data_IF_088761094381
#
_entry.id   IF_088761094381
#
_cell.length_a   1.000
_cell.length_b   1.000
_cell.length_c   1.000
_cell.angle_alpha   90.00
_cell.angle_beta   90.00
_cell.angle_gamma   90.00
#
_symmetry.space_group_name_H-M   'P 1'
#
loop_
_entity.id
_entity.type
_entity.pdbx_description
1 polymer ?
#
# COMPACT_ATOMS: atom_id res chain seq x y z
N UNK A 1 -13.89 -8.94 -0.90
CA UNK A 1 -13.32 -9.18 0.80
C UNK A 1 -12.26 -9.10 0.93
N UNK A 2 -11.82 -8.69 1.89
CA UNK A 2 -10.30 -8.87 2.22
C UNK A 2 -10.57 -9.35 3.75
N UNK A 3 -9.83 -10.11 4.39
CA UNK A 3 -9.45 -11.36 4.92
C UNK A 3 -7.72 -10.82 5.52
N UNK A 4 -8.18 -10.97 6.97
CA UNK A 4 -7.27 -10.56 8.04
C UNK A 4 -7.16 -10.89 9.67
N UNK A 5 -6.01 -10.83 10.27
CA UNK A 5 -6.74 -11.20 12.01
C UNK A 5 -5.61 -10.26 12.83
N UNK A 6 -6.41 -9.28 13.54
CA UNK A 6 -5.99 -8.45 14.39
C UNK A 6 -6.22 -9.13 16.20
N UNK A 7 -5.25 -9.12 16.79
CA UNK A 7 -5.18 -9.45 17.87
C UNK A 7 -5.35 -11.02 18.13
N UNK A 8 -5.96 -11.61 17.20
CA UNK A 8 -6.17 -13.05 17.18
C UNK A 8 -7.72 -12.94 16.67
N UNK A 9 -8.25 -12.06 16.32
CA UNK A 9 -9.74 -12.60 15.73
C UNK A 9 -9.53 -11.69 14.29
N UNK A 10 -10.75 -12.59 13.57
CA UNK A 10 -10.73 -12.59 12.35
C UNK A 10 -11.28 -11.56 11.97
N UNK A 11 -11.16 -10.71 10.61
CA UNK A 11 -11.29 -9.64 10.42
C UNK A 11 -11.79 -9.78 8.81
N UNK A 12 -12.76 -9.16 8.37
CA UNK A 12 -13.84 -9.07 7.19
C UNK A 12 -13.65 -8.01 6.76
N UNK A 13 -13.41 -7.16 5.94
CA UNK A 13 -13.17 -6.18 5.33
C UNK A 13 -13.28 -6.04 3.90
N UNK A 14 -13.49 -4.22 3.16
CA UNK A 14 -13.96 -3.93 2.27
C UNK A 14 -13.21 -2.86 1.81
N UNK A 15 -12.75 -1.96 1.40
CA UNK A 15 -12.93 -0.87 0.89
C UNK A 15 -12.96 -0.19 -0.55
N UNK A 16 -13.51 1.10 -0.91
CA UNK A 16 -14.07 1.25 -2.26
C UNK A 16 -13.60 2.95 -2.47
N UNK A 17 -12.51 3.30 -3.46
CA UNK A 17 -12.69 4.69 -3.61
C UNK A 17 -13.28 5.18 -4.87
N UNK A 18 -13.31 6.00 -4.92
CA UNK A 18 -13.76 6.76 -6.46
C UNK A 18 -13.28 8.24 -6.23
N UNK A 19 -12.76 8.99 -7.70
CA UNK A 19 -12.79 10.46 -7.30
C UNK A 19 -13.18 11.00 -6.17
N UNK A 20 -12.48 11.58 -5.14
CA UNK A 20 -12.86 12.37 -3.72
C UNK A 20 -14.18 11.55 -3.18
N UNK A 21 -14.11 10.40 -3.03
CA UNK A 21 -14.66 9.29 -2.52
C UNK A 21 -14.02 8.26 -2.02
N UNK A 22 -13.80 7.51 -0.33
CA UNK A 22 -13.44 6.25 -0.08
C UNK A 22 -14.28 5.94 1.23
N UNK A 23 -14.56 4.67 1.24
CA UNK A 23 -15.35 3.91 1.97
C UNK A 23 -14.65 2.94 2.47
N UNK A 24 -14.83 2.26 3.62
CA UNK A 24 -14.31 0.92 4.55
C UNK A 24 -15.40 0.78 5.23
N UNK A 25 -15.46 -0.92 4.83
CA UNK A 25 -15.98 -1.86 5.94
C UNK A 25 -15.17 -2.69 6.70
N UNK A 26 -15.55 -2.88 7.76
CA UNK A 26 -14.61 -3.94 8.80
C UNK A 26 -16.13 -4.53 9.53
N UNK A 27 -15.94 -6.02 9.84
CA UNK A 27 -16.86 -6.58 10.26
C UNK A 27 -15.84 -7.88 11.40
N UNK A 28 -16.29 -8.05 12.79
CA UNK A 28 -15.32 -8.90 13.57
C UNK A 28 -16.33 -9.67 14.23
N UNK A 29 -16.64 -10.80 13.25
CA UNK A 29 -17.95 -11.93 13.64
C UNK A 29 -17.99 -12.67 15.20
N UNK A 30 -16.72 -12.88 15.63
CA UNK A 30 -16.95 -13.47 17.16
C UNK A 30 -17.43 -12.39 17.91
N UNK A 31 -17.18 -10.71 17.75
CA UNK A 31 -17.61 -9.89 19.13
C UNK A 31 -19.01 -9.17 19.02
N UNK A 32 -19.58 -9.58 16.91
CA UNK A 32 -20.29 -8.82 16.60
C UNK A 32 -20.62 -7.43 16.10
N UNK A 33 -19.37 -6.69 16.03
CA UNK A 33 -18.66 -5.70 15.86
C UNK A 33 -18.77 -5.63 14.44
N UNK A 34 -19.57 -4.02 13.88
CA UNK A 34 -19.23 -4.13 12.35
C UNK A 34 -18.98 -2.27 12.32
N UNK A 35 -18.57 -1.97 11.60
CA UNK A 35 -17.81 -0.30 11.20
C UNK A 35 -17.94 0.21 9.87
N UNK A 36 -18.73 0.80 9.55
CA UNK A 36 -18.76 1.62 8.18
C UNK A 36 -18.37 2.56 8.37
N UNK A 37 -17.24 3.55 7.75
CA UNK A 37 -17.00 4.81 7.46
C UNK A 37 -16.64 5.01 5.84
N UNK A 38 -17.17 6.79 5.66
CA UNK A 38 -17.48 7.22 4.73
C UNK A 38 -16.57 8.57 4.49
N UNK A 39 -15.64 8.62 3.89
CA UNK A 39 -15.27 10.18 3.45
C UNK A 39 -15.14 10.74 2.21
N UNK A 40 -15.32 11.92 1.97
CA UNK A 40 -14.98 12.70 0.81
C UNK A 40 -14.10 13.47 0.40
N UNK A 41 -12.65 13.46 0.90
CA UNK A 41 -11.37 13.97 0.87
C UNK A 41 -10.51 13.97 1.87
N UNK A 42 -9.58 14.83 1.79
CA UNK A 42 -8.29 14.65 2.98
C UNK A 42 -7.12 13.27 2.75
N UNK A 43 -6.63 13.14 3.22
CA UNK A 43 -5.82 11.86 3.39
C UNK A 43 -6.44 10.44 4.23
N UNK A 44 -7.09 10.14 3.20
CA UNK A 44 -8.59 9.64 3.73
C UNK A 44 -8.46 7.79 4.35
N UNK A 45 -7.02 7.19 3.64
CA UNK A 45 -6.50 6.29 4.59
C UNK A 45 -6.02 6.41 5.78
N UNK A 46 -4.99 7.05 5.93
CA UNK A 46 -4.86 7.60 7.19
C UNK A 46 -6.19 8.18 8.08
N UNK A 47 -6.94 8.61 7.57
CA UNK A 47 -8.15 8.97 8.51
C UNK A 47 -9.11 7.40 9.16
N UNK A 48 -9.13 6.53 8.04
CA UNK A 48 -9.69 5.81 8.34
C UNK A 48 -9.39 4.69 9.11
N UNK A 49 -7.66 4.29 9.30
CA UNK A 49 -6.88 3.78 9.93
C UNK A 49 -7.02 4.34 11.28
N UNK A 50 -7.32 5.72 11.89
CA UNK A 50 -6.87 6.45 13.15
C UNK A 50 -8.46 5.66 13.72
N UNK A 51 -9.93 6.12 12.67
CA UNK A 51 -10.68 5.55 13.29
C UNK A 51 -10.94 4.12 13.81
N UNK A 52 -10.47 3.46 12.58
CA UNK A 52 -9.94 2.08 13.10
C UNK A 52 -9.66 1.55 14.36
N UNK A 53 -8.79 2.48 14.57
CA UNK A 53 -7.84 2.21 16.08
C UNK A 53 -8.62 2.33 16.97
N UNK A 54 -9.09 3.45 16.96
CA UNK A 54 -9.79 4.06 18.54
C UNK A 54 -10.87 3.05 18.41
N UNK A 55 -11.75 3.12 17.59
CA UNK A 55 -12.76 2.43 17.40
C UNK A 55 -12.92 0.92 18.21
N UNK A 56 -11.71 0.21 17.27
CA UNK A 56 -12.15 -1.24 17.51
C UNK A 56 -10.91 -1.47 19.08
N UNK A 57 -10.34 -0.55 19.27
CA UNK A 57 -9.59 -0.75 20.75
C UNK A 57 -10.47 -0.17 22.12
N UNK A 58 -11.24 0.71 21.76
CA UNK A 58 -12.45 0.66 22.51
C UNK A 58 -13.76 -0.01 22.80
N UNK A 59 -14.28 -0.38 21.67
CA UNK A 59 -15.40 -1.09 21.26
C UNK A 59 -14.58 -2.58 22.01
N UNK A 60 -13.72 -3.51 21.58
CA UNK A 60 -13.78 -4.95 21.50
C UNK A 60 -12.04 -4.94 22.03
N UNK A 61 -11.51 -3.79 22.46
CA UNK A 61 -9.81 -4.29 22.59
C UNK A 61 -9.02 -5.06 22.10
N UNK A 62 -9.49 -4.83 21.04
CA UNK A 62 -8.26 -5.10 19.48
C UNK A 62 -7.98 -4.29 18.90
N UNK A 63 -6.07 -4.43 19.23
CA UNK A 63 -5.33 -3.90 18.57
C UNK A 63 -5.22 -3.84 16.97
N UNK A 64 -5.45 -2.91 16.40
CA UNK A 64 -5.52 -2.74 15.05
C UNK A 64 -3.50 -2.65 14.66
N UNK A 65 -3.18 -3.25 13.57
CA UNK A 65 -1.76 -3.27 12.77
C UNK A 65 -1.51 -1.51 12.64
N UNK A 66 -0.04 -1.66 13.12
CA UNK A 66 0.23 0.06 12.53
C UNK A 66 0.49 -0.23 11.24
N UNK A 67 1.09 1.16 10.73
CA UNK A 67 1.02 1.69 9.26
C UNK A 67 2.60 0.57 8.77
N UNK A 68 3.60 0.33 8.26
CA UNK A 68 4.33 -0.32 7.83
C UNK A 68 5.34 1.40 7.63
N UNK A 69 6.21 1.35 8.57
CA UNK A 69 7.10 2.55 8.06
C UNK A 69 9.00 2.10 8.14
N UNK A 70 9.63 2.96 7.73
CA UNK A 70 11.05 2.72 7.71
C UNK A 70 11.88 1.98 8.70
N UNK A 71 12.49 1.10 9.25
CA UNK A 71 12.75 0.54 9.96
C UNK A 71 14.10 1.26 10.79
N UNK A 72 13.86 1.48 12.24
CA UNK A 72 15.06 2.33 13.24
C UNK A 72 16.50 2.24 12.23
N UNK A 73 16.84 0.69 12.08
CA UNK A 73 18.35 0.82 11.68
C UNK A 73 18.27 0.32 10.06
N UNK A 74 18.94 0.87 9.31
CA UNK A 74 18.78 0.92 7.59
C UNK A 74 19.42 -0.71 7.25
N UNK A 75 19.18 -1.11 6.17
CA UNK A 75 18.74 -2.04 6.17
C UNK A 75 19.90 -2.21 4.49
N UNK A 76 20.96 -2.67 4.12
CA UNK A 76 21.63 -3.15 2.89
C UNK A 76 20.80 -4.03 2.09
N UNK A 77 20.52 -3.61 1.00
CA UNK A 77 20.02 -4.92 0.03
C UNK A 77 20.12 -4.49 -1.38
N UNK A 78 21.20 -5.41 -2.27
CA UNK A 78 21.28 -5.36 -3.63
C UNK A 78 20.27 -4.81 -4.30
N UNK A 79 19.42 -2.91 -4.23
CA UNK A 79 18.58 -2.77 -4.82
C UNK A 79 18.63 -2.54 -6.31
N UNK A 80 20.00 -2.69 -6.77
CA UNK A 80 19.91 -2.80 -8.69
C UNK A 80 18.87 -3.61 -9.33
N UNK A 81 18.39 -5.01 -8.82
CA UNK A 81 17.98 -6.17 -9.48
C UNK A 81 16.26 -5.92 -9.41
N UNK A 82 16.42 -4.34 -8.73
CA UNK A 82 14.44 -4.00 -8.77
C UNK A 82 13.94 -3.13 -9.78
N UNK A 83 15.46 -2.68 -9.99
CA UNK A 83 15.23 -1.05 -11.59
C UNK A 83 14.84 -1.65 -12.54
N UNK A 84 13.61 -1.21 -13.56
CA UNK A 84 13.30 -2.02 -14.25
C UNK A 84 11.91 -1.12 -15.08
N UNK A 85 11.24 -1.41 -15.69
CA UNK A 85 10.07 -1.21 -16.17
C UNK A 85 9.13 -1.75 -15.65
N UNK A 86 7.88 -1.67 -14.87
CA UNK A 86 6.71 -2.53 -14.68
C UNK A 86 5.29 -2.38 -14.91
N UNK A 87 4.83 -2.96 -16.12
CA UNK A 87 3.69 -2.52 -16.46
C UNK A 87 2.18 -3.31 -16.35
N UNK A 88 1.23 -2.64 -16.30
CA UNK A 88 -0.11 -3.49 -16.54
C UNK A 88 -0.80 -2.82 -16.82
N UNK A 89 -2.21 -3.11 -17.36
CA UNK A 89 -3.77 -2.15 -17.52
C UNK A 89 -3.62 -1.68 -16.67
N UNK A 90 -3.58 0.18 -16.59
CA UNK A 90 -4.03 1.29 -16.47
C UNK A 90 -2.76 1.57 -15.29
N UNK A 91 -1.44 1.30 -15.51
CA UNK A 91 -0.32 1.57 -14.58
C UNK A 91 0.73 1.22 -15.26
N UNK A 92 1.72 1.90 -15.48
CA UNK A 92 3.17 1.98 -15.70
C UNK A 92 4.21 2.83 -14.19
N UNK A 93 5.57 1.65 -13.98
CA UNK A 93 5.90 2.24 -12.93
C UNK A 93 7.48 1.89 -13.30
N UNK A 94 8.21 2.98 -13.24
CA UNK A 94 9.60 2.99 -13.83
C UNK A 94 10.26 2.92 -12.65
N UNK A 95 11.12 2.25 -12.11
CA UNK A 95 11.77 1.72 -11.15
C UNK A 95 13.02 2.44 -11.61
N UNK A 96 14.11 3.13 -10.52
CA UNK A 96 15.40 3.68 -11.05
C UNK A 96 16.12 3.94 -9.76
N UNK A 97 17.41 3.73 -9.96
CA UNK A 97 18.53 3.88 -8.60
C UNK A 97 18.85 4.89 -8.93
N UNK A 98 18.83 5.84 -7.58
CA UNK A 98 19.23 7.46 -7.91
C UNK A 98 19.81 7.17 -6.15
N UNK A 99 21.33 7.93 -6.43
CA UNK A 99 21.58 8.38 -5.20
C UNK A 99 22.06 7.17 -3.97
N UNK A 100 21.77 6.13 -4.37
CA UNK A 100 21.58 4.35 -3.90
C UNK A 100 20.37 4.40 -2.83
N UNK A 101 19.76 4.94 -3.64
CA UNK A 101 17.89 4.80 -3.43
C UNK A 101 17.02 3.95 -5.02
N UNK A 102 15.92 3.41 -4.35
CA UNK A 102 14.93 3.26 -5.28
C UNK A 102 13.98 4.58 -5.27
N UNK A 103 13.57 4.29 -6.66
CA UNK A 103 12.90 5.42 -6.92
C UNK A 103 11.47 4.83 -8.08
N UNK A 104 10.31 5.04 -7.75
CA UNK A 104 9.12 4.59 -8.61
C UNK A 104 8.63 5.51 -9.00
N UNK A 105 8.80 5.76 -10.21
CA UNK A 105 7.67 6.57 -11.08
C UNK A 105 6.45 6.23 -11.51
N UNK A 106 5.30 6.35 -11.01
CA UNK A 106 4.15 5.50 -11.30
C UNK A 106 3.64 6.76 -12.01
N UNK A 107 2.98 5.59 -13.31
CA UNK A 107 1.93 6.89 -14.18
C UNK A 107 0.70 5.93 -14.86
N UNK A 108 -0.13 6.29 -14.60
CA UNK A 108 -1.63 5.96 -15.06
C UNK A 108 -1.25 6.01 -16.98
N UNK A 109 -1.94 5.05 -17.18
CA UNK A 109 -2.09 4.42 -18.47
C UNK A 109 -3.92 4.50 -19.26
N UNK A 110 -3.44 4.73 -20.34
CA UNK A 110 -5.07 4.75 -20.66
C UNK A 110 -6.00 5.72 -20.55
N UNK A 111 -6.83 5.49 -20.50
CA UNK A 111 -8.18 6.44 -19.69
C UNK A 111 -7.96 7.54 -18.55
N UNK A 112 -7.41 7.26 -17.61
CA UNK A 112 -7.41 7.57 -16.30
C UNK A 112 -5.85 8.38 -16.79
N UNK A 113 -5.05 8.94 -17.80
CA UNK A 113 -3.03 9.19 -17.92
C UNK A 113 -4.10 10.69 -17.96
N UNK A 114 -4.42 11.46 -18.27
CA UNK A 114 -5.37 12.77 -18.38
C UNK A 114 -5.31 13.27 -17.62
N UNK A 115 -6.10 12.70 -16.22
CA UNK A 115 -6.26 12.71 -14.88
C UNK A 115 -5.98 12.75 -13.64
N UNK A 116 -4.64 11.82 -13.83
CA UNK A 116 -4.04 11.26 -12.79
C UNK A 116 -2.44 11.62 -13.44
N UNK A 117 -1.95 12.67 -12.35
CA UNK A 117 -0.93 13.29 -12.52
C UNK A 117 0.25 11.85 -12.31
N UNK A 118 1.94 11.51 -13.00
CA UNK A 118 2.23 11.10 -12.30
C UNK A 118 3.07 11.64 -11.46
N UNK A 119 2.93 10.43 -10.13
CA UNK A 119 3.66 10.38 -8.86
C UNK A 119 5.31 9.51 -8.51
N UNK A 120 6.14 10.32 -8.15
CA UNK A 120 7.19 9.77 -7.97
C UNK A 120 7.21 9.51 -6.35
N UNK A 121 8.07 8.63 -6.09
CA UNK A 121 8.00 7.50 -4.29
C UNK A 121 9.44 7.44 -4.67
N UNK A 122 10.35 7.63 -3.44
CA UNK A 122 11.42 7.15 -2.71
C UNK A 122 11.07 6.32 -1.98
N UNK A 123 11.89 4.99 -2.20
CA UNK A 123 11.54 4.02 -1.27
C UNK A 123 12.75 3.50 -0.55
N UNK A 124 12.33 3.10 0.81
CA UNK A 124 13.73 2.64 1.66
C UNK A 124 13.47 1.57 2.23
N UNK A 125 14.49 0.24 2.03
CA UNK A 125 14.31 -1.27 2.19
C UNK A 125 13.92 -1.08 3.85
N UNK A 126 13.17 -2.55 3.93
CA UNK A 126 12.72 -2.81 4.98
C UNK A 126 13.02 -4.31 5.46
N UNK A 127 13.03 -5.06 4.74
CA UNK A 127 14.26 -6.29 4.49
C UNK A 127 14.17 -6.61 3.01
N UNK A 128 14.47 -7.81 2.94
CA UNK A 128 15.69 -8.19 1.57
C UNK A 128 14.33 -7.67 0.07
N UNK A 129 13.29 -8.00 0.14
CA UNK A 129 12.00 -7.49 -0.77
C UNK A 129 11.38 -6.23 -0.21
N UNK A 130 11.16 -6.18 0.68
CA UNK A 130 10.24 -5.14 1.69
C UNK A 130 10.41 -3.74 1.31
N UNK A 131 9.76 -2.86 0.36
CA UNK A 131 9.97 -1.21 1.07
C UNK A 131 8.78 -0.40 1.44
N UNK A 132 9.39 0.70 2.11
CA UNK A 132 8.50 1.37 2.08
C UNK A 132 8.77 2.56 1.38
N UNK A 133 7.48 3.70 0.96
CA UNK A 133 8.00 4.99 0.12
C UNK A 133 6.36 5.69 0.83
N UNK A 134 7.20 7.05 1.12
CA UNK A 134 5.56 8.02 1.15
C UNK A 134 5.37 9.02 0.06
N UNK A 135 4.51 9.21 -0.40
CA UNK A 135 4.05 10.45 -1.03
C UNK A 135 4.66 11.90 -0.82
N UNK A 136 5.10 12.81 -1.08
CA UNK A 136 4.98 14.58 -0.74
C UNK A 136 3.61 14.93 0.07
N UNK A 137 3.67 14.71 1.45
CA UNK A 137 2.31 15.37 1.78
C UNK A 137 1.51 14.28 2.54
N UNK A 138 1.94 13.24 1.99
CA UNK A 138 1.16 12.16 2.94
C UNK A 138 1.34 11.68 4.19
N UNK A 139 0.45 11.65 5.32
CA UNK A 139 0.88 11.27 6.62
C UNK A 139 1.51 9.45 6.45
N UNK A 140 1.46 9.10 5.50
CA UNK A 140 0.85 7.17 5.99
C UNK A 140 2.32 6.85 4.73
N UNK A 141 3.29 5.61 4.99
CA UNK A 141 3.89 4.65 4.04
C UNK A 141 2.77 3.89 3.45
N UNK A 142 3.51 3.31 2.38
CA UNK A 142 3.03 2.60 1.92
C UNK A 142 3.97 1.55 1.46
N UNK A 143 3.83 0.30 0.91
CA UNK A 143 4.47 -1.17 0.93
C UNK A 143 4.87 -1.45 -0.28
N UNK A 144 5.72 -1.42 -0.72
CA UNK A 144 6.51 -2.20 -2.00
C UNK A 144 6.84 -3.60 -1.91
N UNK A 145 6.28 -4.77 -2.62
CA UNK A 145 6.80 -5.95 -1.87
C UNK A 145 7.22 -6.56 -3.43
N UNK A 146 8.68 -6.55 -3.16
CA UNK A 146 9.29 -7.43 -5.01
C UNK A 146 8.87 -9.06 -4.58
N UNK A 147 8.46 -9.68 -5.62
CA UNK A 147 8.74 -11.04 -6.03
C UNK A 147 8.84 -11.61 -6.85
N UNK A 148 9.14 -13.07 -7.23
CA UNK A 148 8.89 -13.91 -8.46
C UNK A 148 8.03 -14.92 -8.36
N UNK A 149 7.26 -14.72 -9.36
CA UNK A 149 6.19 -16.42 -9.79
C UNK A 149 7.47 -17.74 -10.09
N UNK A 150 6.39 -18.76 -9.54
CA UNK A 150 7.25 -19.94 -9.55
C UNK A 150 7.62 -20.27 -10.92
N UNK A 151 7.76 -19.41 -12.33
CA UNK A 151 8.27 -19.37 -13.18
C UNK A 151 9.65 -18.02 -13.45
N UNK A 152 9.89 -17.91 -12.32
CA UNK A 152 10.75 -16.42 -12.11
C UNK A 152 10.18 -15.38 -12.96
N UNK A 153 8.95 -14.79 -13.12
CA UNK A 153 8.73 -14.00 -14.03
C UNK A 153 8.98 -12.69 -12.67
N UNK A 154 9.34 -11.84 -12.40
CA UNK A 154 9.70 -10.96 -11.01
C UNK A 154 8.40 -9.78 -11.40
N UNK A 155 8.07 -9.57 -10.44
CA UNK A 155 6.62 -8.91 -9.77
C UNK A 155 7.38 -7.59 -8.92
N UNK A 156 6.59 -6.32 -8.76
CA UNK A 156 6.11 -5.53 -7.75
C UNK A 156 5.16 -5.38 -7.25
N UNK A 157 4.58 -5.66 -6.21
CA UNK A 157 3.34 -5.79 -5.11
C UNK A 157 3.12 -4.21 -4.59
N UNK A 158 2.02 -3.15 -5.64
CA UNK A 158 1.99 -2.04 -4.62
C UNK A 158 0.83 -1.14 -4.91
N UNK A 159 0.29 -0.64 -4.47
CA UNK A 159 -1.50 0.06 -4.24
C UNK A 159 -2.20 -1.59 -4.54
N UNK A 160 -1.88 -2.48 -3.77
CA UNK A 160 -3.09 -3.54 -3.70
C UNK A 160 -2.79 -4.30 -5.07
N UNK A 161 -2.08 -4.37 -5.73
CA UNK A 161 -1.81 -4.64 -7.24
C UNK A 161 -0.45 -5.02 -7.75
N UNK A 162 -0.50 -5.90 -8.15
CA UNK A 162 0.75 -6.75 -9.06
C UNK A 162 0.94 -6.79 -10.06
N UNK A 163 2.35 -6.08 -10.09
CA UNK A 163 2.31 -5.97 -11.58
C UNK A 163 4.06 -6.54 -12.31
N UNK A 164 3.40 -7.35 -13.39
CA UNK A 164 5.14 -7.38 -13.65
C UNK A 164 6.29 -6.58 -14.34
N UNK A 165 7.61 -6.92 -14.47
CA UNK A 165 8.60 -6.48 -14.75
C UNK A 165 8.31 -7.11 -16.55
N UNK A 166 8.51 -5.57 -17.17
CA UNK A 166 8.72 -5.84 -18.42
C UNK A 166 9.59 -5.50 -19.44
N UNK A 167 10.68 -4.50 -18.83
CA UNK A 167 11.94 -4.28 -19.46
C UNK A 167 12.72 -3.89 -17.64
#
# INVERSE_FOLDING_TARGET
WILDEWSGHRVISHGGNTIGQHAMLWAIPDTGTVVAVSVNGGHSGAFTHAVATELFAELDGIDVPPVLGPPATPVEVDIERYAGLYERVGARMTITVRDGQLHVLSEATGDLAEISPPVEIALVPVDETTFVGRRDGDPDWLSAVFYQLADGTPYVHLGVRATPKVG
#
